data_IF_488176030163
#
_entry.id   IF_488176030163
#
_cell.length_a   1.000
_cell.length_b   1.000
_cell.length_c   1.000
_cell.angle_alpha   90.00
_cell.angle_beta   90.00
_cell.angle_gamma   90.00
#
_symmetry.space_group_name_H-M   'P 1'
#
loop_
_entity.id
_entity.type
_entity.pdbx_description
1 polymer ?
#
# COMPACT_ATOMS: atom_id res chain seq x y z
N UNK A 1 -1.18 13.35 -10.30
CA UNK A 1 0.15 12.44 -10.07
C UNK A 1 0.99 13.14 -9.38
N UNK A 2 0.96 13.62 -7.79
CA UNK A 2 1.42 14.78 -7.31
C UNK A 2 2.42 14.16 -6.08
N UNK A 3 1.89 13.25 -5.67
CA UNK A 3 2.70 12.73 -4.35
C UNK A 3 3.76 12.09 -4.42
N UNK A 4 4.33 11.08 -5.40
CA UNK A 4 5.97 11.32 -5.82
C UNK A 4 7.02 12.23 -5.47
N UNK A 5 6.50 13.45 -5.21
CA UNK A 5 7.10 14.71 -4.97
C UNK A 5 7.71 15.02 -3.73
N UNK A 6 6.87 14.75 -2.42
CA UNK A 6 7.37 14.52 -1.17
C UNK A 6 8.60 13.79 -1.25
N UNK A 7 9.45 13.80 -1.84
CA UNK A 7 11.23 13.96 -1.19
C UNK A 7 11.66 12.46 -0.72
N UNK A 8 11.00 11.36 -1.15
CA UNK A 8 11.19 9.82 -0.39
C UNK A 8 11.20 9.35 -1.88
N UNK A 9 12.73 9.27 -1.96
CA UNK A 9 13.58 8.21 -3.40
C UNK A 9 12.91 7.10 -3.43
N UNK A 10 11.52 6.59 -3.74
CA UNK A 10 11.03 5.21 -3.85
C UNK A 10 12.23 4.73 -4.25
N UNK A 11 12.51 3.56 -3.21
CA UNK A 11 13.95 2.74 -3.34
C UNK A 11 13.78 1.55 -4.22
N UNK A 12 15.02 1.15 -5.71
CA UNK A 12 15.20 0.20 -6.08
C UNK A 12 14.49 -1.18 -6.01
N UNK A 13 14.25 -1.49 -4.44
CA UNK A 13 14.78 -2.57 -4.08
C UNK A 13 13.44 -3.02 -2.69
N UNK A 14 13.11 -4.24 -2.72
CA UNK A 14 11.82 -4.54 -1.57
C UNK A 14 12.31 -4.10 -0.03
N UNK A 15 14.23 -4.66 -0.08
CA UNK A 15 14.44 -4.19 1.62
C UNK A 15 14.37 -2.68 1.44
N UNK A 16 14.78 -1.96 0.65
CA UNK A 16 14.93 -0.69 0.77
C UNK A 16 13.57 -0.01 1.14
N UNK A 17 12.84 -0.66 0.23
CA UNK A 17 11.14 -0.35 0.23
C UNK A 17 10.78 -0.02 1.51
N UNK A 18 11.26 -1.53 2.46
CA UNK A 18 10.90 -2.07 3.74
C UNK A 18 11.33 -1.19 4.45
N UNK A 19 12.72 -0.64 4.35
CA UNK A 19 13.13 0.14 5.71
C UNK A 19 12.64 1.50 5.71
N UNK A 20 12.32 2.60 4.42
CA UNK A 20 11.20 3.72 4.25
C UNK A 20 9.84 3.41 5.17
N UNK A 21 9.68 2.11 4.97
CA UNK A 21 8.07 2.16 5.25
C UNK A 21 8.44 1.65 6.90
N UNK A 22 9.17 1.60 7.60
CA UNK A 22 10.02 1.00 8.71
C UNK A 22 9.56 2.21 9.55
N UNK A 23 10.45 3.23 8.87
CA UNK A 23 10.72 4.77 9.56
C UNK A 23 9.67 5.64 8.99
N UNK A 24 9.13 5.44 8.54
CA UNK A 24 7.21 6.10 8.24
C UNK A 24 6.30 5.32 9.07
N UNK A 25 6.42 4.56 9.56
CA UNK A 25 5.45 3.61 10.60
C UNK A 25 5.62 3.56 11.62
N UNK A 26 7.14 4.13 12.10
CA UNK A 26 7.02 4.63 13.25
C UNK A 26 6.42 5.95 14.19
N UNK A 27 5.60 5.33 15.51
CA UNK A 27 4.45 6.20 15.75
C UNK A 27 3.22 5.94 15.47
N UNK A 28 2.10 7.22 15.66
CA UNK A 28 0.65 6.73 16.19
C UNK A 28 -0.15 8.20 15.65
N UNK A 29 0.59 8.54 14.25
CA UNK A 29 -0.52 9.16 13.46
C UNK A 29 -1.03 8.68 12.70
N UNK A 30 -2.47 9.53 12.02
CA UNK A 30 -2.98 8.89 11.35
C UNK A 30 -2.80 8.71 10.21
N UNK A 31 -1.57 9.27 9.59
CA UNK A 31 -0.68 9.36 8.47
C UNK A 31 0.25 7.57 8.48
N UNK A 32 0.76 7.49 9.88
CA UNK A 32 1.39 6.49 10.22
C UNK A 32 0.19 5.07 9.89
N UNK A 33 -0.96 5.62 10.82
CA UNK A 33 -1.59 4.40 10.62
C UNK A 33 -2.53 3.43 9.43
N UNK A 34 -2.50 4.84 8.40
CA UNK A 34 -2.67 4.74 7.19
C UNK A 34 -1.36 4.08 6.64
N UNK A 35 -0.18 4.56 6.30
CA UNK A 35 0.68 3.88 5.90
C UNK A 35 1.12 2.24 6.08
N UNK A 36 0.56 2.09 7.28
CA UNK A 36 1.14 0.23 7.73
C UNK A 36 -0.37 -0.25 6.80
N UNK A 37 -1.81 -0.15 7.38
CA UNK A 37 -2.40 -0.58 6.91
C UNK A 37 -2.22 -0.97 5.26
N UNK A 38 -1.93 0.02 4.20
CA UNK A 38 -1.25 0.03 2.65
C UNK A 38 -0.36 -0.95 2.60
N UNK A 39 0.38 -0.84 3.22
CA UNK A 39 1.81 -1.71 3.21
C UNK A 39 1.02 -3.15 3.61
N UNK A 40 0.50 -3.95 4.65
CA UNK A 40 0.17 -5.25 5.10
C UNK A 40 -0.75 -5.24 3.86
N UNK A 41 -1.31 -4.46 3.06
CA UNK A 41 -2.29 -4.69 1.87
C UNK A 41 -1.55 -5.03 0.60
N UNK A 42 -0.55 -4.29 0.74
CA UNK A 42 0.32 -4.67 -0.44
C UNK A 42 1.38 -6.04 -0.40
N UNK A 43 1.78 -6.60 0.99
CA UNK A 43 2.24 -7.71 0.85
C UNK A 43 1.64 -9.03 0.75
N UNK A 44 0.37 -8.54 1.13
CA UNK A 44 -0.73 -9.84 1.28
C UNK A 44 -1.24 -9.81 -0.64
N UNK A 45 -1.11 -9.13 -0.82
CA UNK A 45 -1.63 -8.92 -2.30
C UNK A 45 -0.41 -9.37 -3.16
N UNK A 46 0.33 -9.34 -3.08
CA UNK A 46 1.85 -9.74 -3.79
C UNK A 46 1.76 -11.18 -3.24
N UNK A 47 1.58 -11.73 -2.36
CA UNK A 47 1.70 -13.28 -1.66
C UNK A 47 0.38 -13.57 -2.65
N UNK A 48 -0.67 -13.63 -2.33
CA UNK A 48 -1.62 -14.00 -3.06
C UNK A 48 -1.66 -13.83 -4.47
N UNK A 49 -1.11 -12.81 -5.16
CA UNK A 49 -0.69 -12.73 -6.83
C UNK A 49 0.28 -13.68 -6.81
N UNK A 50 1.34 -14.03 -6.07
CA UNK A 50 2.56 -14.75 -6.52
C UNK A 50 1.87 -16.29 -6.15
N UNK A 51 1.25 -16.90 -5.54
CA UNK A 51 0.62 -17.61 -5.26
C UNK A 51 -0.60 -18.46 -6.69
N UNK A 52 -1.23 -17.31 -7.00
CA UNK A 52 -2.20 -17.79 -7.88
C UNK A 52 -1.23 -17.46 -9.28
N UNK A 53 -0.23 -16.95 -9.79
CA UNK A 53 0.48 -16.99 -10.77
C UNK A 53 1.27 -18.42 -10.58
N UNK A 54 1.39 -19.04 -9.24
CA UNK A 54 2.12 -20.50 -9.55
C UNK A 54 1.30 -21.82 -9.69
N UNK A 55 -0.16 -21.60 -8.78
CA UNK A 55 -0.73 -22.48 -8.90
C UNK A 55 -2.06 -22.38 -10.02
N UNK A 56 -2.56 -20.92 -10.49
CA UNK A 56 -3.60 -20.92 -11.04
C UNK A 56 -3.10 -20.45 -12.73
N UNK A 57 -1.78 -20.21 -12.81
CA UNK A 57 -1.03 -19.76 -14.26
C UNK A 57 -1.47 -18.03 -15.07
N UNK A 58 -2.03 -17.78 -13.42
CA UNK A 58 -2.73 -16.58 -14.45
C UNK A 58 -2.10 -15.60 -13.70
N UNK A 59 -2.07 -14.15 -14.21
CA UNK A 59 -1.39 -12.93 -14.30
C UNK A 59 -2.27 -11.68 -13.93
N UNK A 60 -2.39 -11.26 -12.83
CA UNK A 60 -3.50 -10.10 -12.40
C UNK A 60 -2.36 -8.75 -12.79
N UNK A 61 -3.09 -8.00 -13.66
CA UNK A 61 -3.08 -6.50 -14.21
C UNK A 61 -2.55 -5.82 -12.58
N UNK A 62 -1.78 -4.79 -12.71
CA UNK A 62 -0.81 -4.38 -11.39
C UNK A 62 -2.01 -3.18 -11.20
N UNK A 63 -2.70 -2.59 -12.29
CA UNK A 63 -3.55 -1.62 -11.54
C UNK A 63 -4.88 -1.76 -11.34
N UNK A 64 -5.44 -3.37 -11.19
CA UNK A 64 -6.28 -3.88 -10.95
C UNK A 64 -5.85 -4.63 -9.37
N UNK A 65 -4.66 -4.86 -9.11
CA UNK A 65 -4.77 -5.05 -7.86
C UNK A 65 -4.28 -3.86 -6.84
N UNK A 66 -3.55 -2.61 -7.34
CA UNK A 66 -3.61 -1.49 -6.81
C UNK A 66 -4.92 -1.04 -6.08
N UNK A 67 -6.15 -1.09 -7.20
CA UNK A 67 -7.54 -0.69 -7.20
C UNK A 67 -8.33 -1.35 -5.64
N UNK A 68 -8.34 -2.77 -5.69
CA UNK A 68 -7.65 -3.56 -4.83
C UNK A 68 -7.42 -3.61 -3.44
N UNK A 69 -6.30 -3.26 -3.38
CA UNK A 69 -5.63 -2.43 -2.30
C UNK A 69 -6.15 -1.40 -1.64
N UNK A 70 -6.26 -0.34 -2.92
CA UNK A 70 -6.80 0.78 -2.05
C UNK A 70 -8.18 0.98 -1.54
N UNK A 71 -9.30 -0.18 -2.39
CA UNK A 71 -10.92 -0.67 -1.65
C UNK A 71 -10.88 -1.08 -0.42
N UNK A 72 -10.17 -2.06 -0.31
CA UNK A 72 -9.10 -2.83 1.12
C UNK A 72 -9.22 -1.56 2.34
N UNK A 73 -7.97 -0.68 1.59
CA UNK A 73 -7.69 0.07 2.84
C UNK A 73 -9.03 1.24 3.23
N UNK A 74 -9.99 1.53 2.51
CA UNK A 74 -10.65 2.30 2.79
C UNK A 74 -12.06 1.62 3.17
N UNK A 75 -12.13 0.50 3.21
CA UNK A 75 -13.15 -0.38 4.60
C UNK A 75 -12.60 -0.34 5.26
N UNK A 76 -11.10 -1.10 5.44
CA UNK A 76 -10.29 -0.78 7.02
C UNK A 76 -10.74 0.41 7.85
N UNK A 77 -10.15 1.32 6.89
CA UNK A 77 -9.47 2.57 7.38
C UNK A 77 -10.71 3.42 8.85
N UNK A 78 -10.17 3.84 9.48
CA UNK A 78 -11.33 4.40 10.87
C UNK A 78 -11.81 5.83 10.35
N UNK A 79 -12.61 6.16 10.79
CA UNK A 79 -13.20 7.83 10.58
C UNK A 79 -12.10 8.88 9.87
N UNK A 80 -11.32 8.70 10.65
CA UNK A 80 -10.15 9.78 10.80
C UNK A 80 -9.36 9.50 9.46
N UNK A 81 -8.83 8.21 9.70
CA UNK A 81 -8.02 7.90 8.53
C UNK A 81 -8.87 7.98 7.54
N UNK A 82 -9.94 7.41 7.03
CA UNK A 82 -10.65 7.58 5.82
C UNK A 82 -10.86 8.96 5.13
N UNK A 83 -11.05 9.70 5.86
CA UNK A 83 -10.77 11.64 5.41
C UNK A 83 -10.08 11.78 4.66
N UNK A 84 -8.45 11.21 5.51
CA UNK A 84 -7.36 11.30 4.81
C UNK A 84 -7.11 10.38 3.51
N UNK A 85 -7.35 9.14 3.79
CA UNK A 85 -7.48 8.43 2.41
C UNK A 85 -8.38 8.76 1.40
N UNK A 86 -9.55 9.69 1.44
CA UNK A 86 -10.32 10.18 0.40
C UNK A 86 -9.43 10.83 -0.38
N UNK A 87 -9.09 11.81 0.79
CA UNK A 87 -8.57 13.05 -0.33
C UNK A 87 -7.17 12.44 -0.59
N UNK A 88 -6.85 11.46 -0.56
CA UNK A 88 -5.11 10.85 -1.70
C UNK A 88 -6.47 10.18 -2.91
N UNK A 89 -6.28 11.08 -3.44
CA UNK A 89 -7.01 10.40 -5.28
C UNK A 89 -6.25 9.43 -5.65
N UNK A 90 -6.47 7.94 -5.83
CA UNK A 90 -6.24 6.73 -6.30
C UNK A 90 -6.12 7.01 -8.15
#
# INVERSE_FOLDING_TARGET
MLWLQTGVTMPSGRIQLQQCIWRLAKGKTTTTQIMKMVYTEYIHALQTERNTRVFEHNERDASSLAREIACICNVRASAKSRALLQQLSF
#
